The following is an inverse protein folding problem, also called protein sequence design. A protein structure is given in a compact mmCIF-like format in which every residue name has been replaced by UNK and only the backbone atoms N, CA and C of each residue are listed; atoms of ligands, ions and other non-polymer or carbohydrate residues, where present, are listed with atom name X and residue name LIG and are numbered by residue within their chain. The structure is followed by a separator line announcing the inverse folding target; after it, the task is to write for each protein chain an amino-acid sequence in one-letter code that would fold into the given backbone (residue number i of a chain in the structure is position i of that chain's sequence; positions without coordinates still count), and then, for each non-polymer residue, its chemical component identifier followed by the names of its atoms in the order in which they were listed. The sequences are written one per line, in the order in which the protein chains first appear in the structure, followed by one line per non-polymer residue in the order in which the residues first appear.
data_IF_751794493892
#
_entry.id   IF_751794493892
#
_cell.length_a   1.000
_cell.length_b   1.000
_cell.length_c   1.000
_cell.angle_alpha   90.00
_cell.angle_beta   90.00
_cell.angle_gamma   90.00
#
_symmetry.space_group_name_H-M   'P 1'
#
loop_
_entity.id
_entity.type
_entity.pdbx_description
1 polymer ?
#
# COMPACT_ATOMS: atom_id res chain seq x y z
N UNK A 1 7.74 -3.26 -25.97
CA UNK A 1 6.52 -2.71 -25.21
C UNK A 1 6.67 -3.12 -23.38
N UNK A 2 6.85 -3.98 -23.14
CA UNK A 2 7.16 -4.26 -21.45
C UNK A 2 8.54 -2.94 -21.04
N UNK A 3 9.30 -2.65 -21.49
CA UNK A 3 9.95 -1.35 -21.62
C UNK A 3 9.93 -0.12 -21.56
N UNK A 4 8.26 0.33 -22.33
CA UNK A 4 7.88 1.40 -22.25
C UNK A 4 6.61 1.13 -20.94
N UNK A 5 6.21 0.21 -20.95
CA UNK A 5 5.46 -0.04 -19.41
C UNK A 5 5.80 0.08 -18.73
N UNK A 6 7.16 -0.13 -18.18
CA UNK A 6 8.18 -0.43 -17.02
C UNK A 6 8.70 1.06 -16.90
N UNK A 7 8.79 1.77 -18.56
CA UNK A 7 9.28 3.40 -17.72
C UNK A 7 7.95 4.24 -17.68
N UNK A 8 6.90 3.98 -18.00
CA UNK A 8 5.65 4.31 -17.25
C UNK A 8 5.05 4.21 -16.11
N UNK A 9 5.85 3.15 -15.54
CA UNK A 9 5.59 2.59 -14.21
C UNK A 9 6.84 3.28 -13.43
N UNK A 10 7.70 3.43 -13.63
CA UNK A 10 8.60 4.34 -13.05
C UNK A 10 8.47 6.40 -12.78
N UNK A 11 7.77 6.43 -14.20
CA UNK A 11 7.03 8.28 -14.28
C UNK A 11 6.31 8.48 -14.27
N UNK A 12 5.44 7.48 -13.93
CA UNK A 12 3.50 7.51 -12.94
C UNK A 12 3.67 8.30 -11.65
N UNK A 13 3.76 9.21 -11.09
CA UNK A 13 3.02 9.62 -9.61
C UNK A 13 2.27 8.46 -8.61
N UNK A 14 1.49 7.97 -9.38
CA UNK A 14 0.62 6.84 -9.04
C UNK A 14 1.07 5.47 -9.01
N UNK A 15 2.26 5.30 -9.57
CA UNK A 15 2.57 3.68 -9.85
C UNK A 15 3.94 3.88 -8.95
N UNK A 16 3.85 2.89 -7.39
CA UNK A 16 5.14 3.00 -6.89
C UNK A 16 5.93 1.80 -7.58
N UNK A 17 6.93 2.58 -7.57
CA UNK A 17 8.57 2.94 -8.29
C UNK A 17 8.69 1.06 -8.54
N UNK A 18 8.40 0.40 -9.53
CA UNK A 18 9.05 -1.31 -9.12
C UNK A 18 10.02 -1.37 -8.97
N UNK A 19 11.57 -0.47 -8.85
CA UNK A 19 12.64 -0.49 -9.22
C UNK A 19 13.07 -0.63 -7.34
N UNK A 20 12.42 0.63 -6.96
CA UNK A 20 12.93 0.41 -5.67
C UNK A 20 11.95 -0.39 -4.67
N UNK A 21 10.55 -0.86 -5.12
CA UNK A 21 10.38 -2.17 -4.37
C UNK A 21 10.66 -3.25 -4.95
N UNK A 22 11.51 -3.51 -5.84
CA UNK A 22 12.22 -4.63 -6.13
C UNK A 22 13.33 -5.24 -5.30
N UNK A 23 14.19 -3.68 -5.16
CA UNK A 23 15.06 -3.71 -4.50
C UNK A 23 15.03 -4.15 -3.10
N UNK A 24 14.20 -3.42 -2.44
CA UNK A 24 13.48 -3.43 -1.57
C UNK A 24 13.18 -4.66 -0.79
N UNK A 25 12.26 -5.48 -1.46
CA UNK A 25 12.11 -6.71 -1.36
C UNK A 25 13.17 -7.86 -1.46
N UNK A 26 13.91 -7.73 -2.66
CA UNK A 26 14.90 -8.84 -2.30
C UNK A 26 16.12 -8.74 -1.82
N UNK A 27 16.12 -6.94 -0.78
CA UNK A 27 16.83 -7.15 0.23
C UNK A 27 16.66 -7.40 1.68
N UNK A 28 15.31 -7.72 1.51
CA UNK A 28 14.28 -7.97 2.44
C UNK A 28 14.37 -9.40 2.88
N UNK A 29 14.39 -10.08 1.67
CA UNK A 29 14.36 -11.91 0.99
C UNK A 29 15.73 -12.41 1.86
N UNK A 30 16.53 -11.23 1.34
CA UNK A 30 17.98 -11.66 1.84
C UNK A 30 18.20 -11.62 3.06
N UNK A 31 17.59 -10.79 4.14
CA UNK A 31 17.44 -10.50 5.34
C UNK A 31 16.62 -11.83 6.20
N UNK A 32 15.85 -12.65 5.30
CA UNK A 32 15.03 -13.29 5.73
C UNK A 32 13.66 -12.62 6.31
N UNK A 33 13.57 -11.88 6.19
CA UNK A 33 12.14 -11.10 6.44
C UNK A 33 10.83 -11.31 5.80
N UNK A 34 10.95 -11.68 4.40
CA UNK A 34 9.88 -12.49 3.93
C UNK A 34 10.82 -14.18 2.67
N UNK A 35 10.01 -14.96 3.32
CA UNK A 35 10.07 -16.08 3.50
C UNK A 35 10.63 -16.39 1.81
N UNK A 36 12.02 -16.77 1.62
CA UNK A 36 12.34 -17.38 -0.30
C UNK A 36 11.08 -18.35 -0.39
N UNK A 37 10.84 -18.61 -1.69
CA UNK A 37 9.70 -20.22 -2.35
C UNK A 37 10.42 -21.22 -1.19
N UNK A 38 9.40 -21.92 -0.65
CA UNK A 38 9.62 -22.81 0.14
C UNK A 38 10.12 -24.59 -0.77
N UNK A 39 10.99 -24.59 -0.31
CA UNK A 39 11.96 -25.85 -1.30
C UNK A 39 10.37 -27.29 -1.70
N UNK A 40 9.47 -27.20 -0.59
CA UNK A 40 8.58 -27.94 -0.82
C UNK A 40 7.81 -27.62 -2.00
N UNK A 41 7.98 -26.16 -2.93
CA UNK A 41 6.91 -25.83 -4.10
C UNK A 41 7.79 -25.97 -5.21
N UNK A 42 8.80 -26.17 -5.46
CA UNK A 42 10.09 -26.81 -6.10
C UNK A 42 9.00 -28.44 -6.44
N UNK A 43 9.15 -28.97 -5.33
CA UNK A 43 8.98 -30.42 -5.18
C UNK A 43 7.68 -30.73 -5.62
N UNK A 44 6.50 -30.10 -4.91
CA UNK A 44 5.02 -29.61 -5.85
C UNK A 44 5.12 -30.09 -7.26
N UNK A 45 6.12 -28.84 -7.85
CA UNK A 45 6.20 -28.73 -8.94
C UNK A 45 6.80 -29.58 -9.73
N UNK A 46 8.31 -30.36 -9.41
CA UNK A 46 8.84 -31.51 -9.96
C UNK A 46 7.70 -32.91 -10.03
N UNK A 47 6.82 -32.92 -8.85
CA UNK A 47 5.91 -34.07 -8.73
C UNK A 47 4.58 -34.01 -9.52
N UNK A 48 4.11 -33.00 -9.83
CA UNK A 48 2.87 -32.65 -10.44
C UNK A 48 3.61 -31.91 -11.84
N UNK A 49 4.58 -32.43 -13.01
CA UNK A 49 4.80 -32.38 -14.38
C UNK A 49 4.21 -32.76 -15.37
N UNK A 50 3.12 -31.57 -16.06
CA UNK A 50 2.27 -32.05 -16.76
C UNK A 50 3.06 -31.08 -17.92
N UNK A 51 3.80 -31.26 -18.94
CA UNK A 51 4.74 -30.44 -19.87
C UNK A 51 3.03 -30.19 -20.35
N UNK A 52 3.27 -28.52 -21.30
CA UNK A 52 2.45 -28.18 -22.08
C UNK A 52 3.40 -28.62 -23.58
N UNK A 53 2.97 -29.22 -24.07
CA UNK A 53 3.60 -29.83 -25.10
C UNK A 53 3.39 -28.69 -26.55
N UNK A 54 4.52 -27.78 -26.56
CA UNK A 54 4.34 -26.63 -27.56
C UNK A 54 5.27 -27.49 -29.08
N UNK A 55 4.31 -28.00 -29.56
CA UNK A 55 4.99 -28.04 -31.05
C UNK A 55 4.21 -26.96 -31.57
N UNK A 56 5.05 -25.42 -31.50
CA UNK A 56 5.12 -24.38 -32.41
C UNK A 56 6.34 -23.16 -32.25
N UNK A 57 7.40 -23.87 -32.30
CA UNK A 57 8.32 -22.38 -32.07
C UNK A 57 8.14 -21.47 -33.07
N UNK A 58 7.32 -20.23 -32.74
CA UNK A 58 7.16 -19.33 -33.04
C UNK A 58 6.13 -18.25 -32.27
N UNK A 59 6.70 -17.63 -31.61
CA UNK A 59 6.16 -16.20 -30.22
C UNK A 59 6.46 -16.88 -28.97
N UNK A 60 7.57 -15.70 -29.06
CA UNK A 60 8.38 -16.03 -27.32
C UNK A 60 8.13 -14.62 -26.79
N UNK A 61 7.10 -14.22 -26.26
CA UNK A 61 6.81 -12.94 -25.60
C UNK A 61 7.97 -12.00 -24.76
N UNK A 62 8.83 -13.54 -24.08
CA UNK A 62 9.71 -13.54 -23.38
C UNK A 62 11.21 -12.58 -22.69
N UNK A 63 11.36 -12.55 -24.80
CA UNK A 63 12.46 -11.95 -24.82
C UNK A 63 12.89 -10.84 -24.59
N UNK A 64 11.73 -9.91 -24.24
CA UNK A 64 11.86 -8.51 -23.84
C UNK A 64 12.35 -8.12 -22.51
N UNK A 65 11.67 -8.66 -21.66
CA UNK A 65 11.89 -8.54 -20.03
C UNK A 65 13.15 -8.31 -19.68
N UNK A 66 14.39 -9.53 -20.05
CA UNK A 66 15.41 -9.64 -19.70
C UNK A 66 16.64 -8.71 -19.67
N UNK A 67 16.46 -7.67 -20.51
CA UNK A 67 17.76 -6.99 -21.13
C UNK A 67 17.51 -5.93 -20.65
N UNK A 68 16.41 -5.37 -19.85
CA UNK A 68 16.05 -4.01 -19.76
C UNK A 68 16.91 -3.72 -17.72
N UNK A 69 16.42 -4.53 -17.19
CA UNK A 69 16.72 -4.62 -15.81
C UNK A 69 17.91 -3.90 -15.11
N UNK A 70 19.46 -4.67 -16.01
CA UNK A 70 20.70 -4.17 -15.92
C UNK A 70 21.41 -2.66 -16.72
N UNK A 71 20.13 -1.64 -17.47
CA UNK A 71 20.46 -0.21 -18.34
C UNK A 71 20.45 0.25 -18.13
N UNK A 72 19.66 0.78 -16.59
CA UNK A 72 18.83 1.75 -16.44
C UNK A 72 19.40 2.60 -15.05
N UNK A 73 20.52 3.03 -15.00
CA UNK A 73 20.75 4.46 -14.32
C UNK A 73 20.13 5.48 -14.75
N UNK A 74 19.09 5.70 -13.67
CA UNK A 74 19.25 7.49 -13.80
C UNK A 74 17.93 7.19 -12.81
N UNK A 75 17.72 8.70 -11.85
CA UNK A 75 18.46 9.17 -10.98
C UNK A 75 17.65 9.72 -9.19
N UNK A 76 18.43 10.07 -8.39
CA UNK A 76 17.95 9.56 -7.00
C UNK A 76 16.31 10.99 -6.47
N UNK A 77 16.02 11.76 -7.36
CA UNK A 77 14.69 12.50 -6.64
C UNK A 77 13.37 12.30 -7.31
N UNK A 78 12.05 12.15 -6.81
CA UNK A 78 11.04 11.89 -7.02
C UNK A 78 10.26 13.02 -6.93
N UNK A 79 10.61 14.15 -6.29
CA UNK A 79 9.64 15.49 -6.38
C UNK A 79 9.49 16.05 -7.39
N UNK A 80 9.42 15.79 -8.76
CA UNK A 80 9.40 16.76 -10.06
C UNK A 80 8.34 16.15 -10.77
N UNK A 81 7.60 15.16 -10.77
CA UNK A 81 6.63 14.26 -11.38
C UNK A 81 5.29 14.64 -11.23
N UNK A 82 4.78 15.49 -12.27
CA UNK A 82 3.68 16.38 -12.65
C UNK A 82 2.70 15.46 -12.89
N UNK A 83 1.77 15.15 -12.74
CA UNK A 83 0.29 14.77 -13.47
C UNK A 83 0.45 15.24 -14.40
N UNK A 84 0.07 14.37 -15.50
CA UNK A 84 0.06 14.46 -17.05
C UNK A 84 -1.18 13.62 -17.53
N UNK A 85 -1.91 13.47 -18.01
CA UNK A 85 -3.17 13.43 -18.68
C UNK A 85 -2.73 12.12 -20.12
N UNK A 86 -1.77 12.87 -20.99
CA UNK A 86 -1.09 12.07 -21.91
C UNK A 86 -0.59 11.22 -21.62
N UNK A 87 -0.02 11.41 -20.48
CA UNK A 87 1.03 9.87 -20.00
C UNK A 87 0.27 8.62 -19.88
N UNK A 88 -0.86 8.88 -18.83
CA UNK A 88 -2.14 8.08 -18.56
C UNK A 88 -2.98 7.52 -19.55
N UNK A 89 -3.29 8.39 -20.99
CA UNK A 89 -3.79 7.47 -21.96
C UNK A 89 -2.68 6.84 -22.88
N UNK A 90 -1.49 7.16 -22.46
CA UNK A 90 -0.37 6.17 -22.37
C UNK A 90 -0.38 4.68 -22.18
N UNK A 91 0.07 5.02 -20.70
CA UNK A 91 -0.44 4.01 -20.22
C UNK A 91 -1.37 3.14 -20.28
N UNK A 92 -3.04 3.76 -20.27
CA UNK A 92 -3.84 2.91 -20.88
C UNK A 92 -3.70 2.20 -22.46
N UNK A 93 -3.39 2.51 -23.56
CA UNK A 93 -3.08 1.78 -24.63
C UNK A 93 -2.28 0.73 -24.45
N UNK A 94 -1.19 0.74 -23.95
CA UNK A 94 0.04 -0.24 -23.67
C UNK A 94 -0.65 -1.47 -23.15
N UNK A 95 -1.30 -0.98 -22.06
CA UNK A 95 -1.73 -2.48 -20.94
C UNK A 95 -3.09 -2.93 -22.08
N UNK A 96 -3.81 -2.33 -22.86
CA UNK A 96 -4.96 -2.15 -23.39
C UNK A 96 -4.05 -3.67 -24.18
N UNK A 97 -3.43 -3.05 -24.98
CA UNK A 97 -2.72 -4.30 -25.84
C UNK A 97 -2.41 -5.35 -25.43
N UNK A 98 -1.33 -5.11 -23.97
CA UNK A 98 -0.95 -6.14 -23.32
C UNK A 98 -1.77 -7.23 -23.05
N UNK A 99 -3.32 -7.14 -22.98
CA UNK A 99 -4.13 -7.35 -22.44
C UNK A 99 -4.91 -8.42 -23.45
N UNK A 100 -4.92 -7.67 -24.81
CA UNK A 100 -5.36 -8.26 -25.99
C UNK A 100 -4.40 -9.47 -26.34
N UNK A 101 -3.34 -9.28 -26.40
CA UNK A 101 -2.00 -10.80 -26.60
C UNK A 101 -2.47 -11.75 -25.80
N UNK A 102 -2.33 -11.29 -23.88
CA UNK A 102 -2.77 -12.34 -23.47
C UNK A 102 -4.13 -13.40 -23.85
N UNK A 103 -4.77 -12.37 -23.97
CA UNK A 103 -6.37 -12.97 -25.00
C UNK A 103 -6.22 -13.65 -26.20
N UNK A 104 -5.11 -13.67 -27.32
CA UNK A 104 -4.69 -14.03 -28.02
C UNK A 104 -4.17 -15.00 -27.93
N UNK A 105 -2.80 -15.35 -26.58
CA UNK A 105 -2.63 -16.44 -26.55
C UNK A 105 -2.97 -17.57 -25.42
N UNK A 106 -4.09 -17.05 -24.86
CA UNK A 106 -5.02 -18.38 -23.82
C UNK A 106 -6.00 -18.31 -25.11
N UNK A 107 -6.57 -18.17 -26.38
CA UNK A 107 -7.21 -18.80 -27.45
C UNK A 107 -7.54 -20.17 -27.46
N UNK A 108 -5.93 -21.02 -27.16
CA UNK A 108 -6.04 -22.13 -27.71
C UNK A 108 -5.31 -22.76 -26.20
N UNK A 109 -5.77 -22.34 -25.08
CA UNK A 109 -5.85 -22.76 -23.80
C UNK A 109 -6.65 -23.91 -23.67
N UNK A 110 -6.23 -25.13 -23.16
CA UNK A 110 -7.51 -26.45 -22.83
C UNK A 110 -6.59 -26.71 -21.63
N UNK A 111 -7.36 -26.17 -20.44
CA UNK A 111 -6.34 -26.42 -19.25
C UNK A 111 -7.88 -26.71 -17.90
N UNK A 112 -7.29 -27.37 -17.07
CA UNK A 112 -7.89 -27.42 -15.87
C UNK A 112 -8.70 -26.30 -15.46
N UNK A 113 -7.87 -25.04 -15.60
CA UNK A 113 -8.16 -23.98 -14.83
C UNK A 113 -8.71 -23.16 -15.63
N UNK A 114 -9.29 -23.04 -17.04
CA UNK A 114 -9.32 -22.30 -18.18
C UNK A 114 -10.73 -21.56 -17.99
N UNK A 115 -11.89 -22.24 -16.80
CA UNK A 115 -12.99 -21.41 -16.75
C UNK A 115 -12.72 -20.39 -15.80
N UNK A 116 -11.68 -20.26 -15.43
CA UNK A 116 -11.58 -18.34 -14.66
C UNK A 116 -10.36 -18.09 -15.41
N UNK A 117 -9.07 -18.61 -15.38
CA UNK A 117 -8.12 -17.99 -16.05
C UNK A 117 -8.42 -17.12 -17.27
N UNK A 118 -8.98 -17.51 -18.16
CA UNK A 118 -9.54 -16.57 -19.70
C UNK A 118 -10.14 -15.72 -18.90
N UNK A 119 -10.67 -14.66 -18.17
CA UNK A 119 -10.84 -13.69 -17.76
C UNK A 119 -10.01 -13.09 -16.98
N UNK A 120 -9.05 -13.16 -16.97
CA UNK A 120 -7.26 -12.49 -16.83
C UNK A 120 -7.30 -11.31 -17.81
N UNK A 121 -7.34 -11.47 -18.83
CA UNK A 121 -7.29 -10.22 -20.20
C UNK A 121 -8.50 -9.36 -19.70
N UNK A 122 -9.57 -9.59 -19.48
CA UNK A 122 -10.81 -8.88 -19.42
C UNK A 122 -10.34 -8.35 -17.70
N UNK A 123 -9.75 -8.87 -16.70
CA UNK A 123 -9.78 -8.29 -16.17
C UNK A 123 -8.72 -7.36 -15.73
N UNK A 124 -7.32 -7.59 -16.49
CA UNK A 124 -6.53 -6.48 -16.68
C UNK A 124 -6.94 -5.05 -17.27
N UNK A 125 -7.61 -5.38 -18.30
CA UNK A 125 -8.87 -4.28 -18.92
C UNK A 125 -9.42 -3.72 -18.55
N UNK A 126 -10.15 -4.10 -17.10
CA UNK A 126 -10.85 -3.56 -15.77
C UNK A 126 -10.32 -2.99 -15.16
N UNK A 127 -9.11 -3.30 -14.29
CA UNK A 127 -8.15 -2.49 -13.94
C UNK A 127 -7.61 -1.35 -14.52
N UNK A 128 -7.45 -1.36 -15.88
CA UNK A 128 -6.90 -0.10 -16.47
C UNK A 128 -7.40 0.70 -16.96
N UNK A 129 -8.66 0.33 -16.79
CA UNK A 129 -10.13 1.40 -17.04
C UNK A 129 -10.18 2.21 -16.20
N UNK A 130 -10.01 1.64 -14.73
CA UNK A 130 -10.68 2.05 -13.49
C UNK A 130 -9.33 3.05 -12.93
N UNK A 131 -8.32 3.04 -13.66
CA UNK A 131 -7.25 3.95 -13.22
C UNK A 131 -7.34 5.55 -13.77
N UNK A 132 -8.19 5.43 -14.37
CA UNK A 132 -9.13 6.51 -15.53
C UNK A 132 -10.33 7.42 -14.97
N UNK A 133 -10.97 6.58 -14.29
CA UNK A 133 -12.51 6.58 -13.72
C UNK A 133 -12.27 7.84 -13.13
N UNK A 134 -12.86 9.11 -12.94
CA UNK A 134 -12.61 10.13 -11.47
C UNK A 134 -13.41 9.88 -10.29
N UNK A 135 -14.26 9.24 -10.04
CA UNK A 135 -15.14 8.52 -9.30
C UNK A 135 -13.99 7.62 -8.56
N UNK A 136 -12.99 6.80 -8.60
CA UNK A 136 -11.97 6.29 -7.93
C UNK A 136 -10.64 7.50 -7.30
N UNK A 137 -11.03 6.78 -5.58
CA UNK A 137 -9.85 7.56 -4.88
C UNK A 137 -8.12 7.51 -5.25
N UNK A 138 -7.30 8.39 -4.60
CA UNK A 138 -6.07 7.83 -5.37
C UNK A 138 -5.64 6.64 -4.85
N UNK A 139 -5.81 6.12 -3.46
CA UNK A 139 -5.79 5.06 -2.78
C UNK A 139 -6.67 3.70 -3.36
N UNK A 140 -7.29 3.63 -4.04
CA UNK A 140 -8.19 2.69 -5.10
C UNK A 140 -7.51 2.27 -6.03
N UNK A 141 -6.75 4.18 -6.95
CA UNK A 141 -6.37 3.70 -8.04
C UNK A 141 -4.56 3.12 -7.69
N UNK A 142 -4.01 3.26 -6.51
CA UNK A 142 -2.84 2.79 -5.94
C UNK A 142 -2.81 1.24 -6.22
N UNK A 143 -3.89 0.83 -5.75
CA UNK A 143 -4.08 -0.58 -4.88
C UNK A 143 -4.42 -1.42 -6.69
N UNK A 144 -4.69 -0.63 -7.50
CA UNK A 144 -5.15 -1.00 -9.44
C UNK A 144 -3.91 -1.06 -9.68
N UNK A 145 -2.78 0.37 -9.96
CA UNK A 145 -1.58 0.33 -10.26
C UNK A 145 -0.58 -1.06 -9.25
N UNK A 146 -0.60 -1.46 -8.36
CA UNK A 146 -0.37 -2.43 -7.91
C UNK A 146 -0.88 -3.82 -8.29
N UNK A 147 -1.91 -4.44 -8.39
CA UNK A 147 -2.63 -5.16 -9.59
C UNK A 147 -1.65 -5.15 -10.56
N UNK A 148 -1.71 -3.85 -11.33
CA UNK A 148 -1.04 -4.09 -12.55
C UNK A 148 0.39 -3.99 -12.71
N UNK A 149 1.21 -3.41 -11.81
CA UNK A 149 2.63 -3.64 -11.48
C UNK A 149 2.68 -5.38 -11.61
N UNK A 150 2.58 -6.07 -10.51
CA UNK A 150 2.60 -7.09 -10.69
C UNK A 150 2.02 -8.44 -11.73
N UNK A 151 1.28 -7.95 -12.59
CA UNK A 151 0.79 -8.28 -13.87
C UNK A 151 1.91 -8.58 -14.61
N UNK A 152 2.66 -7.42 -14.73
CA UNK A 152 3.86 -7.15 -15.63
C UNK A 152 5.46 -7.68 -14.63
N UNK A 153 5.02 -8.41 -13.45
CA UNK A 153 6.93 -8.49 -12.62
C UNK A 153 6.75 -10.19 -13.37
N UNK A 154 8.49 -9.73 -14.16
CA UNK A 154 8.83 -11.24 -14.22
C UNK A 154 9.31 -11.79 -13.05
N UNK A 155 9.07 -13.22 -12.90
CA UNK A 155 9.67 -14.21 -11.73
C UNK A 155 8.47 -13.85 -10.63
N UNK A 156 7.23 -13.62 -10.31
CA UNK A 156 6.28 -13.65 -9.49
C UNK A 156 6.20 -14.73 -9.01
N UNK A 157 4.90 -15.04 -8.41
CA UNK A 157 4.94 -16.41 -7.55
C UNK A 157 4.73 -18.00 -8.07
N UNK A 158 3.85 -17.21 -9.55
CA UNK A 158 3.56 -18.41 -10.16
C UNK A 158 4.40 -17.66 -11.80
N UNK A 159 6.05 -17.98 -12.20
CA UNK A 159 5.97 -17.24 -13.69
C UNK A 159 5.35 -17.74 -15.19
N UNK A 160 4.88 -16.99 -15.76
CA UNK A 160 4.15 -17.59 -16.94
C UNK A 160 5.44 -17.81 -18.32
N UNK A 161 6.84 -17.81 -17.27
CA UNK A 161 7.86 -18.32 -18.47
C UNK A 161 8.00 -19.73 -18.32
N UNK A 162 7.38 -19.77 -16.93
CA UNK A 162 7.93 -21.88 -16.61
C UNK A 162 6.30 -22.14 -16.19
N UNK A 163 5.40 -21.69 -16.10
CA UNK A 163 4.00 -22.37 -16.07
C UNK A 163 2.62 -22.23 -17.10
N UNK A 164 3.47 -21.56 -18.44
CA UNK A 164 2.57 -20.83 -19.23
C UNK A 164 1.03 -20.10 -18.38
N UNK A 165 0.18 -20.75 -19.45
CA UNK A 165 -1.32 -19.73 -18.99
C UNK A 165 -1.43 -19.89 -16.92
N UNK A 166 -1.03 -20.96 -16.30
CA UNK A 166 -1.07 -21.34 -15.31
C UNK A 166 -0.66 -20.29 -14.63
N UNK A 167 0.37 -19.32 -14.88
CA UNK A 167 1.04 -18.24 -14.07
C UNK A 167 0.41 -16.96 -13.73
N UNK A 168 -0.82 -17.15 -14.34
CA UNK A 168 -1.82 -16.21 -14.41
C UNK A 168 -2.52 -16.28 -13.10
N UNK A 169 -2.60 -17.08 -12.23
CA UNK A 169 -2.86 -17.38 -10.80
C UNK A 169 -2.83 -16.57 -9.89
N UNK A 170 -1.87 -16.26 -9.94
CA UNK A 170 -1.66 -15.48 -9.03
C UNK A 170 -2.13 -13.56 -9.25
N UNK A 171 -1.74 -13.35 -10.12
CA UNK A 171 -2.48 -12.24 -10.81
C UNK A 171 -3.73 -11.90 -10.58
N UNK A 172 -5.02 -12.88 -11.29
CA UNK A 172 -5.87 -12.86 -11.06
C UNK A 172 -6.40 -12.89 -9.49
N UNK A 173 -5.62 -13.92 -8.91
CA UNK A 173 -5.91 -13.39 -7.35
C UNK A 173 -6.13 -11.64 -7.00
N UNK A 174 -4.92 -11.30 -7.20
CA UNK A 174 -4.46 -10.16 -6.51
C UNK A 174 -5.56 -9.15 -7.19
N UNK A 175 -5.45 -9.23 -8.57
CA UNK A 175 -6.60 -8.74 -9.16
C UNK A 175 -7.49 -8.69 -8.59
N UNK A 176 -8.43 -9.67 -8.21
CA UNK A 176 -10.04 -9.74 -7.75
C UNK A 176 -10.19 -9.40 -5.97
N UNK A 177 -8.86 -9.68 -5.62
CA UNK A 177 -8.68 -9.33 -4.19
C UNK A 177 -8.60 -7.56 -4.05
N UNK A 178 -8.10 -6.85 -4.73
CA UNK A 178 -8.35 -5.66 -5.11
C UNK A 178 -9.88 -4.92 -5.36
N UNK A 179 -9.96 -5.46 -6.62
CA UNK A 179 -11.68 -5.37 -7.19
C UNK A 179 -12.64 -5.41 -6.14
N UNK A 180 -12.56 -6.87 -5.44
CA UNK A 180 -13.58 -6.76 -4.07
C UNK A 180 -13.41 -5.60 -3.12
N UNK A 181 -11.81 -5.23 -2.84
CA UNK A 181 -11.76 -3.94 -1.96
C UNK A 181 -12.49 -2.80 -2.46
N UNK A 182 -12.08 -2.57 -3.33
CA UNK A 182 -12.71 -1.60 -4.28
C UNK A 182 -14.43 -1.37 -4.57
N UNK A 183 -14.98 -2.67 -5.10
CA UNK A 183 -16.56 -2.75 -4.51
C UNK A 183 -17.52 -2.34 -3.65
N UNK A 184 -16.46 -2.86 -2.39
CA UNK A 184 -17.27 -2.64 -0.90
C UNK A 184 -17.22 -1.61 -0.53
N UNK A 185 -16.59 -0.89 -1.33
CA UNK A 185 -16.14 1.12 -0.54
C UNK A 185 -16.95 1.70 -1.86
N UNK A 186 -17.03 1.37 -2.88
CA UNK A 186 -17.75 1.95 -4.47
C UNK A 186 -19.12 1.39 -4.41
N UNK A 187 -19.22 0.39 -4.72
CA UNK A 187 -20.41 -0.77 -5.34
C UNK A 187 -19.96 -1.13 -6.62
N UNK A 188 -20.91 -2.34 -6.89
CA UNK A 188 -20.07 -3.12 -7.81
C UNK A 188 -20.56 -2.03 -9.56
N UNK A 189 -21.59 -1.24 -9.63
CA UNK A 189 -21.98 -0.22 -10.33
C UNK A 189 -21.17 0.68 -10.98
N UNK A 190 -19.95 1.20 -10.22
CA UNK A 190 -19.29 1.46 -10.82
C UNK A 190 -18.03 1.07 -11.94
N UNK A 191 -17.78 0.28 -11.26
CA UNK A 191 -17.23 -0.94 -11.80
C UNK A 191 -17.99 -1.93 -13.36
N UNK A 192 -18.95 -1.86 -13.17
CA UNK A 192 -20.15 -2.54 -14.30
C UNK A 192 -19.82 -1.62 -15.58
N UNK A 193 -19.88 -0.15 -15.26
CA UNK A 193 -19.59 0.57 -16.46
C UNK A 193 -18.08 0.18 -17.43
N UNK A 194 -17.55 -0.16 -16.57
CA UNK A 194 -15.91 -0.37 -17.35
C UNK A 194 -15.97 -1.66 -17.46
N UNK A 195 -16.38 -2.55 -17.16
CA UNK A 195 -16.34 -4.11 -17.79
C UNK A 195 -16.74 -4.48 -19.26
N UNK A 196 -15.94 -5.38 -19.99
CA UNK A 196 -15.89 -5.76 -20.98
C UNK A 196 -15.71 -7.15 -21.17
N UNK A 197 -16.23 -8.15 -20.45
CA UNK A 197 -16.00 -9.49 -19.65
C UNK A 197 -17.99 -9.68 -20.14
N UNK A 198 -17.86 -10.91 -20.59
CA UNK A 198 -18.63 -11.66 -21.34
C UNK A 198 -20.05 -12.03 -19.85
N UNK A 199 -19.34 -12.48 -18.59
CA UNK A 199 -20.27 -13.06 -17.45
C UNK A 199 -20.51 -11.88 -17.05
N UNK A 200 -21.19 -11.95 -15.86
CA UNK A 200 -21.39 -10.90 -14.95
C UNK A 200 -20.32 -10.68 -13.96
N UNK A 201 -19.92 -9.35 -13.86
CA UNK A 201 -18.52 -9.16 -13.38
C UNK A 201 -18.63 -9.54 -11.95
N UNK A 202 -19.52 -9.48 -10.66
CA UNK A 202 -19.48 -10.17 -9.51
C UNK A 202 -19.28 -11.68 -9.38
N UNK A 203 -20.24 -12.20 -10.71
CA UNK A 203 -19.44 -14.37 -10.57
C UNK A 203 -18.26 -14.20 -10.85
N UNK A 204 -17.56 -13.30 -11.55
CA UNK A 204 -16.33 -13.29 -12.41
C UNK A 204 -15.63 -13.42 -11.17
N UNK A 205 -15.72 -12.01 -10.59
CA UNK A 205 -14.58 -11.98 -9.10
C UNK A 205 -14.91 -12.74 -8.06
N UNK A 206 -15.81 -12.91 -8.18
CA UNK A 206 -16.39 -13.90 -6.74
C UNK A 206 -15.73 -15.80 -7.49
N UNK A 207 -15.97 -15.83 -8.22
CA UNK A 207 -15.22 -17.01 -8.75
C UNK A 207 -13.66 -17.32 -8.80
N UNK A 208 -12.93 -16.40 -9.91
CA UNK A 208 -12.02 -16.27 -9.79
C UNK A 208 -11.05 -16.09 -8.60
N UNK A 209 -11.87 -15.27 -7.42
CA UNK A 209 -11.12 -15.05 -6.41
C UNK A 209 -11.15 -16.25 -5.48
N UNK A 210 -12.36 -16.73 -5.59
CA UNK A 210 -12.32 -18.41 -4.89
C UNK A 210 -11.57 -19.13 -5.37
N UNK A 211 -11.09 -19.60 -6.68
CA UNK A 211 -10.67 -20.61 -7.22
C UNK A 211 -9.20 -20.36 -6.69
N UNK A 212 -8.67 -18.54 -7.34
CA UNK A 212 -7.34 -18.99 -7.18
C UNK A 212 -7.04 -18.94 -5.55
N UNK A 213 -7.72 -18.16 -4.51
CA UNK A 213 -7.63 -18.60 -3.51
C UNK A 213 -7.03 -19.85 -2.80
N UNK A 214 -8.08 -20.81 -3.13
CA UNK A 214 -7.95 -22.14 -2.87
C UNK A 214 -7.05 -23.00 -3.61
N UNK A 215 -6.37 -22.46 -5.12
CA UNK A 215 -5.30 -22.96 -5.03
C UNK A 215 -3.43 -22.62 -4.95
N UNK A 216 -3.76 -21.15 -4.35
CA UNK A 216 -2.24 -20.60 -3.87
C UNK A 216 -2.62 -21.03 -2.79
N UNK A 217 -3.65 -21.38 -1.56
CA UNK A 217 -3.46 -21.63 0.14
C UNK A 217 -2.33 -20.27 0.63
N UNK A 218 -1.50 -20.72 1.63
CA UNK A 218 -1.06 -20.04 2.25
C UNK A 218 0.03 -18.44 1.66
N UNK A 219 -0.07 -19.12 -0.19
CA UNK A 219 1.04 -18.36 -1.01
C UNK A 219 0.24 -16.84 -0.97
N UNK A 220 -1.04 -16.63 -0.64
CA UNK A 220 -1.85 -15.53 -0.62
C UNK A 220 -1.62 -14.49 0.28
N UNK A 221 -0.32 -14.30 1.47
CA UNK A 221 -0.54 -14.07 1.90
C UNK A 221 0.92 -13.48 1.77
N UNK A 222 2.00 -14.04 0.82
CA UNK A 222 3.08 -13.57 0.55
C UNK A 222 2.90 -12.64 -0.87
N UNK A 223 1.49 -12.66 -1.44
CA UNK A 223 0.93 -11.82 -2.56
C UNK A 223 0.50 -10.68 -1.98
N UNK A 224 -0.53 -10.60 -1.17
CA UNK A 224 -0.77 -9.48 -0.28
C UNK A 224 0.52 -8.66 0.30
N UNK A 225 1.38 -9.18 0.72
CA UNK A 225 2.33 -8.38 1.19
C UNK A 225 2.95 -7.14 0.42
N UNK A 226 2.87 -7.94 -1.08
CA UNK A 226 3.02 -7.00 -2.25
C UNK A 226 1.93 -5.59 -2.10
N UNK A 227 0.78 -5.47 -1.75
CA UNK A 227 -0.28 -4.83 -1.73
C UNK A 227 0.06 -4.17 -0.65
N UNK A 228 -0.05 -4.46 1.02
CA UNK A 228 0.58 -3.87 2.08
C UNK A 228 1.75 -2.97 2.06
N UNK A 229 2.68 -3.60 1.03
CA UNK A 229 4.06 -2.36 1.08
C UNK A 229 3.63 -0.93 -0.02
N UNK A 230 2.93 -1.78 -1.27
CA UNK A 230 2.30 -0.46 -1.85
C UNK A 230 1.57 0.60 -1.26
N UNK A 231 0.61 0.36 -0.31
CA UNK A 231 -0.07 1.22 0.52
C UNK A 231 1.03 1.61 1.85
N UNK A 232 2.02 0.96 2.21
CA UNK A 232 2.79 1.76 3.31
C UNK A 232 4.20 3.09 2.63
N UNK A 233 4.03 2.74 1.41
CA UNK A 233 4.82 3.30 0.59
C UNK A 233 3.96 4.63 0.27
N UNK A 234 3.12 4.89 -0.17
CA UNK A 234 1.46 5.72 -0.40
C UNK A 234 1.84 7.07 1.15
N UNK A 235 1.86 6.80 2.68
CA UNK A 235 1.39 7.90 3.52
C UNK A 235 3.40 8.04 3.54
N UNK A 236 4.21 7.46 3.48
CA UNK A 236 5.59 7.24 3.28
C UNK A 236 6.19 9.31 2.51
N UNK A 237 5.47 9.74 1.56
CA UNK A 237 5.30 10.63 0.41
C UNK A 237 4.95 11.96 0.30
N UNK A 238 3.10 11.86 1.19
CA UNK A 238 2.39 13.13 0.88
C UNK A 238 3.53 14.10 1.97
N UNK A 239 3.53 15.79 0.89
CA UNK A 239 3.88 16.59 1.17
C UNK A 239 2.40 17.43 2.79
N UNK A 240 3.05 18.48 3.34
CA UNK A 240 1.87 19.19 3.73
C UNK A 240 0.42 19.65 3.01
N UNK A 241 1.11 19.99 1.42
CA UNK A 241 0.04 20.78 1.00
C UNK A 241 -1.03 19.40 0.33
N UNK A 242 -0.38 18.20 0.35
CA UNK A 242 -1.07 17.33 -0.05
C UNK A 242 -2.09 16.91 0.92
N UNK A 243 -1.73 16.80 2.16
CA UNK A 243 -2.06 17.09 3.50
C UNK A 243 -3.35 17.46 3.74
N UNK A 244 -3.22 18.69 3.65
CA UNK A 244 -4.04 20.10 4.00
C UNK A 244 -5.11 20.21 2.98
N UNK A 245 -5.09 19.19 1.60
CA UNK A 245 -5.88 19.80 0.96
C UNK A 245 -7.17 18.03 0.95
N UNK A 246 -6.37 17.05 1.48
CA UNK A 246 -6.97 16.16 1.93
C UNK A 246 -8.14 15.98 3.33
N UNK A 247 -7.42 17.10 4.07
CA UNK A 247 -8.27 17.52 5.15
C UNK A 247 -8.05 15.95 6.61
N UNK A 248 -8.32 16.62 7.68
CA UNK A 248 -8.73 15.56 8.52
C UNK A 248 -9.06 14.21 8.14
N UNK A 249 -8.71 13.02 8.33
CA UNK A 249 -9.72 11.53 7.53
C UNK A 249 -9.11 10.59 8.89
N UNK A 250 -9.27 9.20 8.54
CA UNK A 250 -9.10 7.97 9.03
C UNK A 250 -7.35 8.24 9.17
N UNK A 251 -6.54 8.94 8.31
CA UNK A 251 -5.01 8.83 8.53
C UNK A 251 -4.65 9.59 8.46
N UNK A 252 -5.09 11.10 8.06
CA UNK A 252 -4.67 12.41 8.61
C UNK A 252 -5.01 12.72 9.99
N UNK A 253 -4.20 13.66 10.52
CA UNK A 253 -4.62 14.23 11.77
C UNK A 253 -4.19 15.59 12.12
N UNK A 254 -4.57 16.81 12.64
CA UNK A 254 -4.48 17.78 12.73
C UNK A 254 -4.62 18.65 13.92
N UNK A 255 -3.54 19.14 14.08
CA UNK A 255 -3.11 19.94 15.73
C UNK A 255 -2.16 20.99 15.78
N UNK A 256 -2.98 22.14 16.49
CA UNK A 256 -2.34 22.89 16.28
C UNK A 256 -0.75 23.70 16.45
N UNK A 257 -0.55 22.41 18.10
CA UNK A 257 0.49 22.94 18.66
C UNK A 257 1.00 21.58 19.64
N UNK A 258 1.87 21.48 20.21
CA UNK A 258 2.27 19.94 20.77
C UNK A 258 2.24 20.28 22.47
N UNK A 259 2.49 21.72 22.80
CA UNK A 259 2.47 21.88 24.35
C UNK A 259 1.73 23.10 24.66
N UNK A 260 1.56 24.19 23.73
CA UNK A 260 1.06 25.64 24.07
C UNK A 260 -0.49 25.26 23.70
N UNK A 261 -1.14 26.03 24.86
CA UNK A 261 -2.32 26.10 25.14
C UNK A 261 -2.67 27.43 23.79
N UNK A 262 -3.17 27.57 23.06
CA UNK A 262 -3.85 28.50 22.56
C UNK A 262 -4.97 29.20 23.17
N UNK A 263 -6.18 28.91 24.04
CA UNK A 263 -6.75 29.52 24.18
C UNK A 263 -6.08 30.30 26.20
N UNK A 264 -5.55 28.68 26.69
CA UNK A 264 -5.34 29.59 28.12
C UNK A 264 -3.88 30.89 27.67
N UNK A 265 -3.24 30.86 26.85
CA UNK A 265 -1.93 31.08 26.51
C UNK A 265 -0.44 31.27 27.39
N UNK A 266 -0.49 29.62 27.60
CA UNK A 266 0.95 28.92 28.45
C UNK A 266 0.65 27.83 27.78
N UNK A 267 1.80 27.01 28.17
CA UNK A 267 2.34 26.01 28.25
C UNK A 267 1.02 24.94 29.10
N UNK A 268 0.45 23.62 27.91
CA UNK A 268 -0.61 23.00 28.31
C UNK A 268 -0.15 21.41 28.56
N UNK A 269 0.81 20.77 29.67
CA UNK A 269 1.23 19.46 29.03
C UNK A 269 0.11 18.38 28.94
N UNK A 270 -1.10 18.49 29.26
CA UNK A 270 -2.21 17.99 29.04
C UNK A 270 -2.21 17.68 27.34
N UNK A 271 -1.74 18.68 26.52
CA UNK A 271 -1.54 18.62 24.78
C UNK A 271 -0.85 17.60 24.45
N UNK A 272 0.57 16.81 25.26
CA UNK A 272 1.00 16.25 24.65
C UNK A 272 0.51 14.98 25.20
N UNK A 273 -0.78 14.46 26.04
CA UNK A 273 -0.82 13.34 25.82
C UNK A 273 -2.61 13.19 25.03
N UNK A 274 -2.91 14.12 24.36
CA UNK A 274 -3.60 13.95 22.93
C UNK A 274 -2.68 13.68 21.78
N UNK A 275 -1.64 13.76 21.60
CA UNK A 275 0.01 13.52 20.88
C UNK A 275 -0.01 12.52 20.77
N UNK A 276 -0.09 12.12 22.37
CA UNK A 276 0.45 10.44 22.52
C UNK A 276 -0.21 9.55 21.90
N UNK A 277 -1.83 9.57 22.37
CA UNK A 277 -2.26 8.96 21.94
C UNK A 277 -2.73 8.75 20.88
N UNK A 278 -3.10 9.73 19.72
CA UNK A 278 -2.77 9.85 18.77
C UNK A 278 -1.80 9.09 17.50
N UNK A 279 -0.68 9.31 17.98
CA UNK A 279 0.42 8.60 17.53
C UNK A 279 0.30 6.96 18.05
N UNK A 280 -0.18 6.66 19.29
CA UNK A 280 -0.57 4.83 19.47
C UNK A 280 -1.31 4.83 18.66
N UNK A 281 -2.87 5.37 18.25
CA UNK A 281 -4.01 5.57 17.91
C UNK A 281 -3.56 5.07 16.31
N UNK A 282 -2.83 5.71 15.81
CA UNK A 282 -2.20 5.20 14.28
C UNK A 282 -1.12 4.14 14.42
N UNK A 283 -0.06 4.15 15.21
CA UNK A 283 0.78 2.86 15.51
C UNK A 283 -0.43 1.20 15.54
N UNK A 284 -1.62 1.44 16.13
CA UNK A 284 -2.28 0.32 16.27
C UNK A 284 -3.71 0.06 15.09
N UNK A 285 -3.83 0.46 14.21
CA UNK A 285 -3.93 0.51 12.76
C UNK A 285 -3.17 0.96 11.55
N UNK A 286 -3.95 1.27 10.53
CA UNK A 286 -3.34 1.41 9.07
C UNK A 286 -2.09 2.48 9.44
N UNK A 287 -1.74 2.84 10.42
CA UNK A 287 -0.51 4.15 10.25
C UNK A 287 -1.46 5.52 9.86
N UNK A 288 -0.38 6.67 9.83
CA UNK A 288 -1.40 7.70 9.04
C UNK A 288 0.16 8.95 9.24
N UNK A 289 -0.56 9.96 9.72
CA UNK A 289 0.34 11.24 9.62
C UNK A 289 -0.44 12.32 10.48
N UNK A 290 0.23 12.76 11.14
CA UNK A 290 -0.03 14.14 12.14
C UNK A 290 0.59 15.34 12.11
N UNK A 291 -0.04 16.08 11.96
CA UNK A 291 0.47 17.76 10.91
C UNK A 291 0.31 18.03 12.38
N UNK A 292 1.47 18.69 13.13
CA UNK A 292 1.84 19.67 14.27
C UNK A 292 1.73 21.25 13.41
N UNK A 293 1.25 22.11 14.16
CA UNK A 293 0.82 23.37 13.82
C UNK A 293 0.18 23.82 13.03
N UNK A 294 -1.06 22.99 12.64
CA UNK A 294 -2.34 22.90 12.30
C UNK A 294 -3.66 23.46 12.80
N UNK A 295 -4.26 23.95 12.40
CA UNK A 295 -5.47 24.29 13.10
C UNK A 295 -6.46 23.32 12.13
N UNK A 296 -7.91 23.01 13.06
CA UNK A 296 -8.75 22.18 12.63
C UNK A 296 -9.41 22.74 11.26
N UNK A 297 -9.19 24.15 11.12
CA UNK A 297 -9.52 24.92 9.81
C UNK A 297 -8.48 24.61 8.71
N UNK A 298 -7.55 23.94 8.64
CA UNK A 298 -6.51 23.77 8.07
C UNK A 298 -5.41 24.77 7.67
N UNK A 299 -5.79 25.82 8.67
CA UNK A 299 -5.19 27.43 8.82
C UNK A 299 -3.56 26.61 9.53
N UNK A 300 -2.43 27.30 8.43
CA UNK A 300 -0.84 27.33 9.45
C UNK A 300 -1.01 27.90 10.28
N UNK A 301 -1.12 27.18 11.97
CA UNK A 301 -0.67 28.57 13.08
C UNK A 301 0.99 28.70 12.91
N UNK A 302 1.91 27.15 12.96
CA UNK A 302 3.00 27.19 13.18
C UNK A 302 3.53 26.43 14.51
N UNK A 303 4.49 25.90 15.10
CA UNK A 303 5.02 25.00 16.44
C UNK A 303 6.06 25.85 16.58
N UNK A 304 6.08 27.79 15.84
CA UNK A 304 7.05 28.73 16.39
C UNK A 304 6.70 28.93 18.18
N UNK A 305 6.01 29.18 18.85
CA UNK A 305 5.19 29.13 20.22
C UNK A 305 5.57 27.95 20.81
N UNK A 306 5.53 26.56 20.32
CA UNK A 306 5.94 25.30 20.91
C UNK A 306 7.74 25.60 21.12
N UNK A 307 8.28 26.11 20.09
CA UNK A 307 9.40 25.82 20.04
C UNK A 307 10.28 26.96 21.54
N UNK A 308 9.88 27.85 21.69
CA UNK A 308 10.24 28.93 22.62
C UNK A 308 10.29 28.13 23.94
N UNK A 309 9.55 27.37 23.97
CA UNK A 309 9.23 26.47 25.72
C UNK A 309 10.51 24.83 25.32
N UNK A 310 11.26 24.56 24.15
CA UNK A 310 12.28 23.74 24.36
C UNK A 310 13.40 24.09 24.48
N UNK A 311 14.49 23.03 24.79
CA UNK A 311 15.80 23.52 25.41
C UNK A 311 16.59 23.97 24.72
N UNK A 312 16.29 24.31 23.25
CA UNK A 312 16.77 24.96 21.93
C UNK A 312 16.68 25.73 21.28
N UNK A 313 15.54 26.00 21.36
CA UNK A 313 14.40 27.62 20.70
C UNK A 313 14.65 27.39 19.59
N UNK A 314 14.35 25.88 18.58
CA UNK A 314 15.03 25.95 17.41
C UNK A 314 13.78 24.53 17.26
N UNK A 315 14.23 24.45 15.65
CA UNK A 315 13.16 22.36 15.26
C UNK A 315 13.88 21.53 15.64
N UNK A 316 15.00 21.49 15.83
CA UNK A 316 16.02 20.59 16.44
C UNK A 316 15.36 20.38 17.92
N UNK A 317 15.21 21.23 18.52
CA UNK A 317 14.99 21.10 20.50
C UNK A 317 13.56 20.42 20.23
N UNK A 318 12.13 20.98 19.29
CA UNK A 318 11.40 21.07 19.41
C UNK A 318 10.79 19.06 19.11
N UNK A 319 11.93 18.45 17.87
CA UNK A 319 12.24 17.26 17.70
C UNK A 319 12.64 16.47 18.72
N UNK A 320 13.77 16.96 19.71
CA UNK A 320 14.07 15.95 20.45
C UNK A 320 12.64 15.90 21.98
N UNK A 321 12.31 17.44 21.84
CA UNK A 321 11.34 17.33 22.93
C UNK A 321 10.11 16.09 22.26
N UNK A 322 9.92 15.75 21.16
CA UNK A 322 8.61 15.25 20.79
C UNK A 322 9.10 13.64 21.03
N UNK A 323 10.25 13.73 20.28
CA UNK A 323 10.83 11.89 20.46
C UNK A 323 10.58 11.80 22.07
N UNK A 324 11.48 12.60 23.24
CA UNK A 324 11.36 12.42 24.23
C UNK A 324 9.83 12.08 24.81
N UNK A 325 8.65 12.65 24.22
CA UNK A 325 7.17 12.44 24.63
C UNK A 325 6.80 11.24 24.34
N UNK A 326 7.24 11.00 23.08
CA UNK A 326 6.77 9.67 22.63
C UNK A 326 7.47 8.40 23.19
N UNK A 327 9.26 8.60 23.59
CA UNK A 327 9.82 7.43 24.43
C UNK A 327 9.32 7.18 25.56
N UNK A 328 8.77 8.51 26.07
CA UNK A 328 8.56 8.07 27.47
C UNK A 328 6.88 7.75 28.26
N UNK A 329 6.36 7.55 26.80
CA UNK A 329 4.83 7.05 27.03
C UNK A 329 4.18 6.07 26.29
N UNK A 330 5.70 5.85 25.25
CA UNK A 330 5.11 4.88 23.98
C UNK A 330 6.03 3.56 23.91
N UNK A 331 7.61 3.97 24.71
CA UNK A 331 8.97 3.28 24.39
C UNK A 331 9.35 3.41 23.22
N UNK A 332 11.03 2.93 23.40
CA UNK A 332 11.84 3.75 22.73
C UNK A 332 12.07 2.37 21.44
N UNK A 333 11.07 1.61 21.10
CA UNK A 333 10.87 0.31 20.21
C UNK A 333 9.81 0.81 19.03
N UNK A 334 8.79 2.12 19.34
CA UNK A 334 7.39 2.45 18.50
C UNK A 334 8.49 3.15 17.73
N UNK A 335 9.98 4.32 17.67
CA UNK A 335 10.60 5.25 17.00
C UNK A 335 10.80 4.44 15.23
N UNK A 336 11.06 3.27 15.46
CA UNK A 336 10.82 2.51 14.16
C UNK A 336 9.90 2.87 12.95
N UNK A 337 9.06 3.00 13.58
CA UNK A 337 7.74 3.02 12.61
C UNK A 337 7.48 4.66 12.32
N UNK A 338 8.54 5.34 12.96
CA UNK A 338 7.70 7.07 13.65
C UNK A 338 9.24 7.83 12.63
N UNK A 339 8.81 8.80 11.24
CA UNK A 339 9.40 9.85 10.38
C UNK A 339 9.26 10.92 11.05
N UNK A 340 10.12 11.73 11.32
CA UNK A 340 9.53 13.07 11.75
C UNK A 340 10.28 14.41 10.85
N UNK A 341 9.73 15.02 10.17
CA UNK A 341 9.93 16.05 9.11
C UNK A 341 9.11 17.34 9.39
N UNK A 342 9.79 18.42 8.55
CA UNK A 342 9.24 19.86 8.94
C UNK A 342 9.08 20.25 7.69
N UNK A 343 8.20 20.66 7.50
CA UNK A 343 7.75 21.83 6.45
C UNK A 343 7.65 23.19 6.94
N UNK A 344 8.02 24.01 5.49
CA UNK A 344 7.67 25.71 5.71
C UNK A 344 6.42 25.99 4.83
N UNK A 345 5.31 26.70 5.58
CA UNK A 345 4.49 27.09 4.74
C UNK A 345 4.07 28.55 5.29
N UNK A 346 3.78 29.33 4.54
CA UNK A 346 3.30 31.06 5.03
C UNK A 346 4.43 31.58 5.84
N UNK A 347 5.58 31.41 5.94
CA UNK A 347 7.08 31.35 6.67
C UNK A 347 6.94 30.86 8.21
N UNK A 348 5.77 30.06 8.32
CA UNK A 348 5.87 29.25 9.50
C UNK A 348 5.81 27.60 9.24
N UNK A 349 6.77 27.07 10.74
CA UNK A 349 6.76 25.89 10.62
C UNK A 349 5.92 24.55 10.65
N UNK A 350 5.46 23.81 10.16
CA UNK A 350 4.70 22.43 10.41
C UNK A 350 5.83 21.75 10.37
N UNK A 351 5.26 20.66 11.87
CA UNK A 351 6.07 19.38 12.18
C UNK A 351 5.10 18.31 11.35
N UNK A 352 5.76 17.29 10.60
CA UNK A 352 4.94 15.87 9.93
C UNK A 352 5.27 14.81 10.95
N UNK A 353 4.59 14.03 11.12
CA UNK A 353 5.11 12.95 12.22
C UNK A 353 3.87 11.65 10.81
N UNK A 354 5.29 11.22 10.16
CA UNK A 354 4.56 9.77 9.59
C UNK A 354 5.02 8.73 10.19
N UNK A 355 3.67 7.83 10.22
CA UNK A 355 3.54 6.76 11.41
C UNK A 355 3.35 5.72 10.49
N UNK A 356 3.51 4.41 10.60
CA UNK A 356 3.55 3.47 9.75
C UNK A 356 3.48 2.18 10.91
N UNK A 357 2.06 1.41 10.50
CA UNK A 357 1.64 0.80 11.51
C UNK A 357 2.52 -0.43 12.22
N UNK A 358 2.51 -0.55 14.12
CA UNK A 358 3.20 -1.41 14.45
C UNK A 358 2.85 -3.06 14.42
N UNK A 359 3.94 -3.57 14.34
CA UNK A 359 3.45 -5.38 14.05
C UNK A 359 3.48 -5.43 15.41
N UNK A 360 3.35 -5.11 16.41
CA UNK A 360 2.75 -5.47 17.56
C UNK A 360 2.04 -4.22 18.54
N UNK A 361 1.12 -4.71 19.30
CA UNK A 361 0.27 -4.12 19.94
C UNK A 361 0.79 -2.83 20.82
N UNK A 362 0.38 -1.77 20.76
CA UNK A 362 1.49 -0.44 21.46
C UNK A 362 0.64 -0.09 22.29
N UNK A 363 0.66 0.09 23.71
CA UNK A 363 0.10 0.85 24.88
C UNK A 363 0.63 2.32 25.06
N UNK A 364 -0.42 3.15 25.40
CA UNK A 364 0.36 4.33 26.28
C UNK A 364 0.48 4.18 27.63
N UNK A 365 2.17 4.64 28.59
CA UNK A 365 1.80 4.23 29.78
C UNK A 365 1.35 5.30 30.21
N UNK A 366 0.36 5.63 31.57
CA UNK A 366 -0.09 7.21 32.16
C UNK A 366 0.07 6.51 33.69
N UNK A 367 0.24 7.69 34.79
CA UNK A 367 -0.09 7.68 36.10
C UNK A 367 -1.07 6.91 36.56
N UNK A 368 -2.00 6.30 35.25
CA UNK A 368 -3.31 5.98 35.88
C UNK A 368 -3.61 4.37 35.68
N UNK A 369 -2.17 3.93 34.39
CA UNK A 369 -2.04 3.00 34.39
C UNK A 369 -1.89 2.67 32.92
N UNK A 370 -1.81 1.64 31.55
CA UNK A 370 -1.07 1.25 30.57
C UNK A 370 -3.18 1.30 29.30
N UNK A 371 -2.97 1.81 28.79
CA UNK A 371 -4.54 2.31 27.86
C UNK A 371 -3.51 2.08 26.55
N UNK A 372 -4.83 1.28 25.76
CA UNK A 372 -4.80 0.80 24.63
C UNK A 372 -5.60 1.70 23.26
N UNK A 373 -4.91 2.20 22.73
CA UNK A 373 -6.20 3.59 21.93
C UNK A 373 -5.88 2.38 20.24
N UNK A 374 -6.80 2.99 19.33
CA UNK A 374 -7.01 2.51 18.18
C UNK A 374 -8.10 3.80 17.67
N UNK A 375 -7.80 4.06 16.17
CA UNK A 375 -8.72 5.24 15.23
C UNK A 375 -9.67 4.60 15.15
N UNK A 376 -10.84 4.97 15.09
CA UNK A 376 -11.87 4.53 14.59
C UNK A 376 -12.92 6.39 13.61
N UNK A 377 -12.68 5.78 12.32
CA UNK A 377 -12.55 7.25 11.81
C UNK A 377 -11.74 8.13 11.99
N UNK A 378 -12.00 9.45 11.81
CA UNK A 378 -11.17 10.81 12.38
C UNK A 378 -11.23 10.56 14.20
N UNK A 379 -11.58 9.88 14.92
CA UNK A 379 -11.22 10.20 16.16
C UNK A 379 -10.57 8.80 16.67
N UNK A 380 -9.27 9.26 17.78
CA UNK A 380 -8.77 8.19 18.38
C UNK A 380 -9.04 7.64 19.85
N UNK A 381 -9.75 6.11 20.43
CA UNK A 381 -10.48 5.80 21.33
C UNK A 381 -9.41 4.89 22.54
N UNK A 382 -9.87 4.97 23.52
CA UNK A 382 -9.31 3.75 23.91
C UNK A 382 -10.14 2.60 24.23
N UNK A 383 -9.90 1.42 23.97
CA UNK A 383 -10.41 0.49 24.10
C UNK A 383 -10.67 0.08 25.48
N UNK A 384 -11.83 -0.80 26.02
CA UNK A 384 -12.00 -1.28 26.78
C UNK A 384 -10.85 -2.72 26.67
N UNK A 385 -11.17 -3.32 27.99
CA UNK A 385 -10.08 -4.80 28.58
C UNK A 385 -10.80 -5.68 27.63
N UNK A 386 -12.67 -5.93 27.11
CA UNK A 386 -12.93 -6.95 26.18
C UNK A 386 -12.81 -6.12 24.66
N UNK A 387 -13.09 -5.44 24.41
CA UNK A 387 -12.92 -5.12 22.76
C UNK A 387 -11.42 -5.13 22.87
N UNK A 388 -10.90 -4.61 23.71
CA UNK A 388 -9.31 -4.51 23.52
C UNK A 388 -8.73 -6.14 22.93
N UNK A 389 -8.92 -6.94 24.00
CA UNK A 389 -8.54 -8.48 23.62
C UNK A 389 -9.14 -8.78 22.39
N UNK A 390 -10.26 -8.48 21.70
CA UNK A 390 -10.88 -9.16 20.56
C UNK A 390 -10.07 -8.44 19.44
N UNK A 391 -9.95 -6.88 19.42
CA UNK A 391 -8.79 -6.36 18.70
C UNK A 391 -7.67 -6.80 18.16
N UNK A 392 -6.64 -6.81 19.52
CA UNK A 392 -5.47 -7.27 19.31
C UNK A 392 -5.26 -8.89 18.79
N UNK A 393 -6.47 -9.81 18.92
CA UNK A 393 -6.39 -10.72 18.10
C UNK A 393 -6.58 -11.39 16.87
N UNK A 394 -7.47 -10.27 16.61
CA UNK A 394 -7.98 -10.30 14.86
C UNK A 394 -6.87 -9.47 14.10
N UNK A 395 -6.38 -8.40 14.69
CA UNK A 395 -5.30 -7.72 13.80
C UNK A 395 -3.70 -7.94 14.29
N UNK A 396 -3.32 -8.58 15.11
CA UNK A 396 -2.36 -9.01 15.45
C UNK A 396 -2.11 -10.54 15.61
N UNK A 397 -2.33 -11.47 15.84
CA UNK A 397 -3.21 -13.11 16.54
C UNK A 397 -3.67 -13.52 15.58
N UNK A 398 -3.87 -13.13 14.05
CA UNK A 398 -4.51 -14.12 13.26
C UNK A 398 -3.26 -15.67 12.93
N UNK A 399 -2.91 -16.05 13.78
CA UNK A 399 -2.14 -17.80 13.66
C UNK A 399 -3.48 -18.68 13.84
N UNK A 400 -2.60 -19.69 12.38
CA UNK A 400 -3.30 -20.48 11.68
C UNK A 400 -4.16 -21.32 12.76
N UNK A 401 -5.33 -21.63 11.56
CA UNK A 401 -6.32 -22.70 12.89
C UNK A 401 -5.51 -24.30 13.12
N UNK A 402 -5.46 -24.01 14.75
CA UNK A 402 -5.19 -25.68 14.75
C UNK A 402 -6.34 -26.51 14.46
N UNK A 403 -6.29 -27.86 14.44
CA UNK A 403 -6.64 -28.88 14.23
C UNK A 403 -7.42 -29.50 13.03
#
# INVERSE_FOLDING_TARGET
MVENVMHLMKTDPYFPNKVELLKILKNKAAKGEIKKLPEDLARYLEDNPKPYNQSNENINPINYGYNLLYSLQIPSNLDKIEYNENKVTHCYKHFKFFSDNIKENLSFYQGEYESFIDHGPDLLKLLTSLLINDDLTVDMKLKLSTALAYFVAPNDVIPEEKYGPYGYIDDIFLCTYILKDITQKVGYEILEEHWCGHDKLEDVIRKCYAESMFILGEKTNTILEFVSFAEKFNYGDLSLDDCLKKGENEEIEFKSTLLWDVKQNNINKNLQNVIVKTIAGFLNFNGGILLIGVRDDGTIFGIEQDMKYVKRNNKDGFEQRLIQIIENNLGLDVMENITITFEEKDGKNVCLVKIKPSPEPIFVDTNKGSFFYVRTGNTTRALDSKHQYKYINHHWNSLPFNE
#
